data_IF_071721964794
#
_entry.id   IF_071721964794
#
_cell.length_a   1.000
_cell.length_b   1.000
_cell.length_c   1.000
_cell.angle_alpha   90.00
_cell.angle_beta   90.00
_cell.angle_gamma   90.00
#
_symmetry.space_group_name_H-M   'P 1'
#
loop_
_entity.id
_entity.type
_entity.pdbx_description
1 polymer ?
#
# COMPACT_ATOMS: atom_id res chain seq x y z
N UNK A 1 -1.36 -25.57 -15.90
CA UNK A 1 0.44 -25.97 -15.01
C UNK A 1 0.33 -27.45 -15.15
N UNK A 2 1.34 -28.13 -15.82
CA UNK A 2 0.98 -29.76 -15.28
C UNK A 2 2.51 -29.72 -14.38
N UNK A 3 2.30 -30.52 -13.72
CA UNK A 3 3.69 -31.15 -12.94
C UNK A 3 3.62 -32.75 -12.40
N UNK A 4 4.66 -33.39 -12.64
CA UNK A 4 4.95 -34.58 -12.27
C UNK A 4 5.56 -35.34 -11.18
N UNK A 5 5.43 -35.95 -10.61
CA UNK A 5 6.22 -36.69 -9.56
C UNK A 5 6.01 -38.34 -9.75
N UNK A 6 7.49 -38.63 -8.74
CA UNK A 6 7.07 -40.00 -8.79
C UNK A 6 7.60 -40.23 -7.17
N UNK A 7 6.83 -41.37 -7.05
CA UNK A 7 6.19 -42.00 -5.79
C UNK A 7 6.79 -43.40 -5.70
N UNK A 8 7.43 -43.29 -4.32
CA UNK A 8 7.91 -45.06 -4.41
C UNK A 8 6.74 -45.02 -2.86
N UNK A 9 6.61 -46.56 -2.69
CA UNK A 9 6.11 -47.21 -1.58
C UNK A 9 6.51 -46.45 -0.05
N UNK A 10 5.26 -45.90 0.46
CA UNK A 10 5.43 -44.88 1.75
C UNK A 10 5.84 -43.83 1.74
N UNK A 11 6.29 -43.12 0.07
CA UNK A 11 7.01 -42.01 0.26
C UNK A 11 6.23 -41.12 -0.12
N UNK A 12 5.97 -39.89 0.56
CA UNK A 12 5.32 -38.25 0.32
C UNK A 12 5.73 -37.52 -0.56
N UNK A 13 5.62 -36.67 -1.17
CA UNK A 13 6.04 -35.86 -2.02
C UNK A 13 5.04 -34.30 -2.33
N UNK A 14 5.81 -33.40 -1.48
CA UNK A 14 4.90 -32.06 -1.98
C UNK A 14 5.08 -31.47 -3.82
N UNK A 15 4.18 -31.12 -4.39
CA UNK A 15 3.88 -30.52 -5.21
C UNK A 15 3.45 -29.43 -4.89
N UNK A 16 4.32 -28.54 -6.06
CA UNK A 16 3.72 -27.30 -6.29
C UNK A 16 2.67 -26.68 -7.11
N UNK A 17 1.88 -26.86 -7.19
CA UNK A 17 1.27 -25.67 -8.47
C UNK A 17 0.71 -24.03 -8.78
N UNK A 18 1.11 -23.97 -9.65
CA UNK A 18 1.02 -22.32 -9.84
C UNK A 18 -0.36 -22.06 -10.80
N UNK A 19 -1.27 -21.16 -9.85
CA UNK A 19 -2.40 -20.51 -10.52
C UNK A 19 -1.80 -18.91 -11.26
N UNK A 20 -2.03 -18.54 -12.53
CA UNK A 20 -1.91 -17.36 -12.80
C UNK A 20 -3.31 -16.93 -12.42
N UNK A 21 -2.71 -15.59 -11.47
CA UNK A 21 -4.23 -14.47 -10.94
C UNK A 21 -4.13 -13.53 -12.06
N UNK A 22 -4.82 -13.47 -12.80
CA UNK A 22 -5.38 -12.75 -13.88
C UNK A 22 -6.36 -11.17 -13.28
N UNK A 23 -7.38 -11.23 -12.43
CA UNK A 23 -7.93 -10.18 -12.19
C UNK A 23 -7.44 -10.30 -10.50
N UNK A 24 -7.90 -9.47 -9.53
CA UNK A 24 -7.64 -9.07 -8.11
C UNK A 24 -9.41 -10.37 -7.51
N UNK A 25 -9.72 -9.70 -6.43
CA UNK A 25 -10.11 -10.58 -5.61
C UNK A 25 -10.72 -11.77 -5.49
N UNK A 26 -11.44 -12.70 -5.05
CA UNK A 26 -11.46 -14.33 -5.02
C UNK A 26 -11.09 -14.84 -6.22
N UNK A 27 -9.87 -15.90 -6.06
CA UNK A 27 -9.20 -17.50 -7.13
C UNK A 27 -10.38 -18.22 -6.26
N UNK A 28 -10.45 -18.86 -7.01
CA UNK A 28 -11.14 -20.42 -7.18
C UNK A 28 -9.84 -21.20 -8.06
N UNK A 29 -8.32 -21.87 -7.67
CA UNK A 29 -7.89 -22.79 -8.73
C UNK A 29 -8.73 -24.15 -9.45
N UNK A 30 -9.71 -24.07 -9.23
CA UNK A 30 -10.76 -25.00 -9.82
C UNK A 30 -10.36 -26.40 -9.06
N UNK A 31 -10.89 -27.85 -9.83
CA UNK A 31 -10.54 -29.04 -9.82
C UNK A 31 -9.53 -29.42 -10.38
N UNK A 32 -8.75 -29.65 -9.82
CA UNK A 32 -7.13 -30.94 -9.96
C UNK A 32 -7.35 -32.04 -10.28
N UNK A 33 -6.81 -32.09 -11.73
CA UNK A 33 -6.70 -33.82 -12.51
C UNK A 33 -5.13 -34.16 -11.63
N UNK A 34 -5.57 -35.21 -11.32
CA UNK A 34 -4.71 -36.29 -10.71
C UNK A 34 -4.67 -37.47 -11.60
N UNK A 35 -3.33 -37.68 -12.33
CA UNK A 35 -3.42 -39.06 -13.36
C UNK A 35 -2.26 -39.65 -13.01
N UNK A 36 -2.46 -40.80 -13.24
CA UNK A 36 -0.93 -41.79 -13.26
C UNK A 36 -1.15 -43.14 -13.92
N UNK A 37 -0.15 -43.81 -14.65
CA UNK A 37 -0.16 -44.53 -15.37
C UNK A 37 1.20 -45.91 -14.65
N UNK A 38 1.08 -45.98 -13.60
CA UNK A 38 1.46 -46.72 -12.65
C UNK A 38 0.52 -48.11 -12.59
N UNK A 39 1.33 -49.22 -12.49
CA UNK A 39 2.88 -49.67 -12.71
C UNK A 39 3.64 -49.70 -14.45
N UNK A 40 3.08 -50.16 -15.16
CA UNK A 40 3.90 -51.03 -16.24
C UNK A 40 3.61 -49.12 -17.70
N UNK A 41 2.53 -48.45 -17.08
CA UNK A 41 2.50 -47.59 -18.50
C UNK A 41 1.09 -47.54 -19.20
N UNK A 42 1.07 -48.78 -19.03
CA UNK A 42 -0.35 -49.98 -20.16
C UNK A 42 -1.63 -48.81 -20.25
N UNK A 43 -2.27 -48.01 -18.91
CA UNK A 43 -3.36 -47.45 -18.41
C UNK A 43 -3.58 -46.50 -17.61
N UNK A 44 -4.55 -45.51 -18.18
CA UNK A 44 -4.10 -44.29 -17.42
C UNK A 44 -5.65 -44.49 -16.22
N UNK A 45 -5.01 -44.04 -15.32
CA UNK A 45 -5.90 -44.23 -14.28
C UNK A 45 -5.93 -42.45 -13.56
N UNK A 46 -7.57 -42.11 -13.73
CA UNK A 46 -7.42 -40.48 -13.21
C UNK A 46 -8.80 -40.47 -12.48
N UNK A 47 -8.25 -39.07 -11.55
CA UNK A 47 -9.63 -38.57 -10.74
C UNK A 47 -9.69 -36.56 -10.85
N UNK A 48 -10.99 -36.19 -10.68
CA UNK A 48 -10.85 -34.59 -10.60
C UNK A 48 -10.51 -34.17 -8.65
N UNK A 49 -10.15 -33.89 -8.51
CA UNK A 49 -9.62 -33.47 -7.13
C UNK A 49 -10.68 -32.06 -6.59
N UNK A 50 -11.36 -31.69 -5.95
CA UNK A 50 -11.93 -30.64 -5.39
C UNK A 50 -11.44 -30.28 -4.31
N UNK A 51 -10.32 -29.32 -4.00
CA UNK A 51 -9.61 -29.27 -2.79
C UNK A 51 -10.42 -27.74 -2.22
N UNK A 52 -11.52 -26.98 -2.46
CA UNK A 52 -12.37 -26.32 -2.28
C UNK A 52 -11.44 -24.78 -1.73
N UNK A 53 -10.52 -24.91 -2.64
CA UNK A 53 -8.73 -23.72 -2.52
C UNK A 53 -10.16 -22.80 -3.36
N UNK A 54 -9.59 -21.79 -1.68
CA UNK A 54 -9.66 -20.51 -1.91
C UNK A 54 -8.91 -19.47 -1.63
N UNK A 55 -8.22 -18.58 -2.62
CA UNK A 55 -7.03 -17.33 -2.07
C UNK A 55 -8.13 -15.96 -2.39
N UNK A 56 -7.44 -14.88 -1.90
CA UNK A 56 -7.66 -13.55 -2.07
C UNK A 56 -6.17 -12.99 -2.93
N UNK A 57 -6.74 -12.50 -4.68
CA UNK A 57 -5.54 -11.95 -5.01
C UNK A 57 -5.38 -10.52 -4.84
N UNK A 58 -4.70 -9.83 -3.96
CA UNK A 58 -4.59 -8.74 -3.78
C UNK A 58 -4.10 -7.70 -5.50
N UNK A 59 -4.62 -6.23 -5.49
CA UNK A 59 -4.13 -5.37 -6.85
C UNK A 59 -2.92 -5.34 -7.21
N UNK A 60 -2.83 -5.66 -8.15
CA UNK A 60 -1.40 -5.39 -8.61
C UNK A 60 -0.58 -3.71 -8.04
N UNK A 61 0.60 -3.96 -7.08
CA UNK A 61 0.98 -2.64 -6.89
C UNK A 61 1.55 -1.80 -7.86
N UNK A 62 1.27 -0.20 -7.90
CA UNK A 62 2.24 0.79 -8.14
C UNK A 62 2.96 1.19 -7.23
N UNK A 63 4.30 1.71 -7.23
CA UNK A 63 5.12 2.09 -6.62
C UNK A 63 5.53 3.60 -7.08
N UNK A 64 5.66 3.67 -8.29
CA UNK A 64 6.48 5.07 -8.91
C UNK A 64 5.28 5.83 -9.18
N UNK A 65 4.72 7.01 -8.34
CA UNK A 65 3.90 8.04 -9.30
C UNK A 65 4.27 8.92 -8.54
N UNK A 66 4.94 10.10 -8.79
CA UNK A 66 5.66 11.10 -7.98
C UNK A 66 4.72 11.88 -7.38
N UNK A 67 3.24 11.78 -7.68
CA UNK A 67 2.38 12.98 -6.72
C UNK A 67 2.06 12.47 -5.76
N UNK A 68 2.71 11.16 -4.98
CA UNK A 68 2.59 10.89 -3.92
C UNK A 68 3.81 11.22 -2.78
N UNK A 69 4.95 11.07 -3.48
CA UNK A 69 6.02 12.42 -2.66
C UNK A 69 5.82 13.48 -1.76
N UNK A 70 4.84 14.18 -1.96
CA UNK A 70 4.34 15.55 -1.50
C UNK A 70 3.05 14.93 -0.42
N UNK A 71 2.69 13.70 -0.19
CA UNK A 71 1.73 14.34 0.62
C UNK A 71 1.98 13.46 1.98
N UNK A 72 3.22 13.14 2.23
CA UNK A 72 3.84 12.61 3.29
C UNK A 72 5.67 13.27 3.77
N UNK A 73 5.90 14.16 2.59
CA UNK A 73 7.32 15.17 2.38
C UNK A 73 7.20 15.81 2.08
N UNK A 74 6.90 17.20 2.71
CA UNK A 74 6.70 18.60 2.52
C UNK A 74 7.64 18.88 3.87
N UNK A 75 8.84 18.78 3.94
CA UNK A 75 10.15 19.28 3.88
C UNK A 75 11.41 18.69 4.12
N UNK A 76 11.68 17.51 2.98
CA UNK A 76 12.82 17.44 2.43
C UNK A 76 13.88 17.95 1.60
N UNK A 77 13.98 19.04 1.34
CA UNK A 77 15.55 19.53 0.85
C UNK A 77 14.79 19.97 -0.35
N UNK A 78 13.57 19.68 -1.43
CA UNK A 78 13.82 21.01 -2.68
C UNK A 78 14.00 21.91 -2.46
N UNK A 79 14.92 22.67 -2.54
CA UNK A 79 15.43 23.97 -3.36
C UNK A 79 14.87 23.96 -4.61
N UNK A 80 13.52 23.78 -4.96
CA UNK A 80 13.01 24.70 -5.98
C UNK A 80 12.86 26.25 -6.05
N UNK A 81 13.93 26.68 -6.95
CA UNK A 81 14.20 28.01 -7.27
C UNK A 81 13.54 28.01 -8.19
N UNK A 82 12.28 29.02 -7.43
CA UNK A 82 10.92 29.97 -8.34
C UNK A 82 11.68 31.43 -8.22
N UNK A 83 12.13 31.86 -8.56
CA UNK A 83 12.12 33.29 -8.35
C UNK A 83 10.52 33.67 -8.58
N UNK A 84 10.20 34.71 -7.56
CA UNK A 84 9.77 35.52 -7.86
C UNK A 84 7.84 35.39 -7.74
N UNK A 85 7.46 35.10 -6.35
CA UNK A 85 6.32 36.55 -6.38
C UNK A 85 5.65 35.84 -4.67
N UNK A 86 5.71 37.29 -3.88
CA UNK A 86 4.84 37.43 -2.78
C UNK A 86 4.79 36.22 -2.24
N UNK A 87 5.82 36.29 -1.05
CA UNK A 87 5.30 35.44 0.54
C UNK A 87 4.72 36.36 1.66
N UNK A 88 3.77 36.10 1.22
CA UNK A 88 2.66 36.95 2.72
C UNK A 88 2.69 35.09 3.44
N UNK A 89 3.55 35.05 4.22
CA UNK A 89 3.51 33.76 5.73
C UNK A 89 3.49 34.76 6.90
N UNK A 90 2.67 34.86 7.52
CA UNK A 90 1.90 34.94 8.54
C UNK A 90 3.47 35.07 9.72
N UNK A 91 3.72 36.47 9.77
CA UNK A 91 4.74 36.78 10.85
C UNK A 91 4.38 37.10 12.10
N UNK A 92 4.69 36.33 12.73
CA UNK A 92 4.31 37.10 14.54
C UNK A 92 5.33 37.61 15.70
N UNK A 93 5.82 38.55 16.12
CA UNK A 93 6.57 39.54 16.67
C UNK A 93 6.95 38.13 17.77
N UNK A 94 8.13 38.39 18.46
CA UNK A 94 8.51 37.23 19.63
C UNK A 94 7.72 37.74 20.85
N UNK A 95 7.42 37.14 21.71
CA UNK A 95 7.07 37.28 23.21
C UNK A 95 7.92 36.07 23.88
N UNK A 96 8.09 37.17 25.12
CA UNK A 96 8.87 36.62 26.41
C UNK A 96 8.50 35.06 26.87
N UNK A 97 8.89 34.21 26.27
CA UNK A 97 8.82 32.65 26.65
C UNK A 97 9.25 31.57 25.43
N UNK A 98 8.84 31.92 23.96
CA UNK A 98 9.39 31.20 23.17
C UNK A 98 10.92 30.93 23.08
N UNK A 99 11.46 29.66 23.42
CA UNK A 99 12.41 28.80 22.85
C UNK A 99 13.99 29.67 22.08
N UNK A 100 15.21 30.72 22.87
CA UNK A 100 15.89 30.73 21.75
C UNK A 100 16.53 29.98 20.64
N UNK A 101 16.09 28.99 20.32
CA UNK A 101 16.56 28.31 19.94
C UNK A 101 15.85 28.32 18.24
N UNK A 102 14.61 28.98 18.32
CA UNK A 102 14.35 29.83 17.07
C UNK A 102 14.07 30.74 16.61
N UNK A 103 15.14 31.84 16.84
CA UNK A 103 15.58 33.13 16.51
C UNK A 103 16.29 32.79 15.06
N UNK A 104 15.66 33.31 14.13
CA UNK A 104 16.43 33.46 12.53
C UNK A 104 17.14 34.67 13.03
N UNK A 105 18.39 34.26 13.14
CA UNK A 105 19.40 35.30 13.29
C UNK A 105 19.75 36.31 12.34
N UNK A 106 19.55 35.30 10.78
CA UNK A 106 19.70 36.21 9.75
C UNK A 106 18.82 37.57 9.33
N UNK A 107 17.43 36.88 9.89
CA UNK A 107 16.77 38.60 10.33
C UNK A 107 16.88 39.66 11.23
N UNK A 108 17.92 39.23 12.33
CA UNK A 108 18.70 40.39 13.15
C UNK A 108 19.13 41.37 12.62
N UNK A 109 20.13 41.11 11.53
CA UNK A 109 20.87 42.34 11.14
C UNK A 109 20.60 43.46 10.18
N UNK A 110 19.18 43.48 10.31
CA UNK A 110 18.84 44.56 8.98
C UNK A 110 17.54 45.38 9.81
N UNK A 111 16.89 44.89 10.20
CA UNK A 111 15.35 45.51 11.04
C UNK A 111 15.04 45.64 12.61
N UNK A 112 15.85 44.98 13.33
CA UNK A 112 16.14 45.14 14.76
C UNK A 112 14.58 44.32 15.68
N UNK A 113 13.87 43.73 14.59
CA UNK A 113 12.70 42.60 15.32
C UNK A 113 13.25 41.26 15.04
N UNK A 114 12.72 40.61 16.01
CA UNK A 114 12.93 39.27 16.16
C UNK A 114 11.60 38.64 16.18
N UNK A 115 11.87 37.78 14.88
CA UNK A 115 10.74 36.57 14.23
C UNK A 115 11.27 35.82 14.29
N UNK A 116 10.45 34.66 15.18
CA UNK A 116 10.59 33.40 15.44
C UNK A 116 10.03 32.75 14.29
N UNK A 117 10.47 31.40 13.49
CA UNK A 117 9.97 30.64 12.77
C UNK A 117 9.24 29.91 13.73
N UNK A 118 7.42 29.77 13.50
CA UNK A 118 6.55 29.37 14.54
C UNK A 118 6.49 27.32 13.90
N UNK A 119 7.33 26.51 14.58
CA UNK A 119 6.99 25.27 14.07
C UNK A 119 5.84 25.00 14.37
N UNK A 120 5.05 24.62 13.43
CA UNK A 120 3.75 24.13 13.40
C UNK A 120 4.21 22.93 14.65
N UNK A 121 3.65 23.13 15.94
CA UNK A 121 3.54 21.84 16.66
C UNK A 121 3.32 20.86 16.03
N UNK A 122 4.10 19.59 16.79
CA UNK A 122 3.69 17.40 16.26
C UNK A 122 2.31 17.42 16.13
N UNK A 123 2.14 17.94 14.50
CA UNK A 123 0.51 17.28 14.52
C UNK A 123 0.66 15.76 13.92
N UNK A 124 0.27 14.93 14.68
CA UNK A 124 0.28 13.38 14.43
C UNK A 124 -0.53 13.61 13.17
N UNK A 125 0.44 13.36 12.27
CA UNK A 125 0.23 13.52 10.55
C UNK A 125 0.09 12.06 10.13
N UNK A 126 -1.13 11.38 10.48
CA UNK A 126 -1.91 9.65 10.56
C UNK A 126 -1.56 9.94 8.58
N UNK A 127 -1.39 9.17 8.36
CA UNK A 127 -1.21 8.63 6.84
C UNK A 127 -2.74 8.51 6.37
N UNK A 128 -3.51 9.03 5.46
CA UNK A 128 -5.04 8.69 5.05
C UNK A 128 -5.24 8.37 3.78
N UNK A 129 -4.72 6.96 3.45
CA UNK A 129 -5.04 6.44 1.83
C UNK A 129 -6.28 6.97 0.98
N UNK A 130 -6.59 7.69 0.46
CA UNK A 130 -7.78 8.33 0.20
C UNK A 130 -7.79 8.03 -1.19
N UNK A 131 -9.25 7.74 -1.46
CA UNK A 131 -9.64 6.89 -2.81
C UNK A 131 -9.83 8.04 -3.75
N UNK A 132 -10.49 9.68 -3.39
CA UNK A 132 -10.98 10.43 -3.77
C UNK A 132 -10.14 11.61 -4.17
N UNK A 133 -8.66 11.39 -3.46
CA UNK A 133 -7.84 12.16 -3.73
C UNK A 133 -7.21 11.68 -5.34
N UNK A 134 -7.32 10.38 -5.97
CA UNK A 134 -6.80 9.47 -6.77
C UNK A 134 -7.22 9.88 -8.14
N UNK A 135 -6.50 10.01 -9.03
CA UNK A 135 -7.06 10.62 -10.53
C UNK A 135 -7.57 9.27 -11.45
N UNK A 136 -8.09 8.69 -12.30
CA UNK A 136 -7.87 7.78 -13.19
C UNK A 136 -9.57 6.48 -12.80
N UNK A 137 -8.99 5.36 -13.56
CA UNK A 137 -10.13 4.63 -13.59
C UNK A 137 -9.93 3.70 -11.87
N UNK A 138 -10.69 2.59 -11.67
CA UNK A 138 -10.83 2.46 -10.51
C UNK A 138 -10.06 1.15 -10.54
N UNK A 139 -9.11 0.31 -11.40
CA UNK A 139 -8.17 -0.73 -11.64
C UNK A 139 -6.18 0.26 -11.14
N UNK A 140 -6.41 1.56 -11.52
CA UNK A 140 -5.04 1.95 -11.62
C UNK A 140 -5.28 3.03 -9.95
N UNK A 141 -6.77 3.27 -9.73
CA UNK A 141 -6.86 4.03 -8.41
C UNK A 141 -6.45 2.62 -7.08
N UNK A 142 -7.16 1.19 -7.38
CA UNK A 142 -7.01 0.51 -6.55
C UNK A 142 -5.35 -0.29 -5.93
N UNK A 143 -4.76 0.00 -7.43
CA UNK A 143 -3.28 -0.35 -7.79
C UNK A 143 -2.33 0.52 -6.97
N UNK A 144 -2.22 1.95 -7.16
CA UNK A 144 -1.94 3.37 -6.54
C UNK A 144 -2.08 2.86 -4.73
N UNK A 145 -3.51 2.67 -4.25
CA UNK A 145 -4.02 2.53 -3.11
C UNK A 145 -2.48 1.50 -2.39
N UNK A 146 -2.54 0.41 -3.17
CA UNK A 146 -1.66 -0.89 -2.69
C UNK A 146 -0.28 -0.69 -2.76
N UNK A 147 -0.20 0.30 -3.83
CA UNK A 147 1.40 0.94 -3.78
C UNK A 147 1.79 1.78 -2.21
N UNK A 148 0.63 2.48 -2.08
CA UNK A 148 0.77 3.21 -0.89
C UNK A 148 0.97 2.51 0.33
N UNK A 149 -0.23 1.53 0.50
CA UNK A 149 -0.63 1.14 1.61
C UNK A 149 1.31 -0.02 2.17
N UNK A 150 1.40 -0.38 0.73
CA UNK A 150 2.84 -1.50 0.94
C UNK A 150 4.10 -0.48 1.57
N UNK A 151 4.00 1.01 0.70
CA UNK A 151 5.24 1.91 1.39
C UNK A 151 5.22 2.15 2.80
N UNK A 152 3.37 2.53 2.94
CA UNK A 152 3.68 2.93 4.72
C UNK A 152 3.77 1.75 5.52
N UNK A 153 3.49 0.62 5.00
CA UNK A 153 4.22 -0.42 6.06
C UNK A 153 5.69 -0.49 5.79
N UNK A 154 5.83 -1.01 4.98
CA UNK A 154 7.96 -0.85 5.09
C UNK A 154 8.49 -0.01 5.69
N UNK A 155 7.93 1.13 5.62
CA UNK A 155 8.30 2.67 6.09
C UNK A 155 7.88 2.52 8.04
N UNK A 156 7.08 1.48 8.47
CA UNK A 156 6.54 1.53 9.82
C UNK A 156 5.62 2.76 10.23
N UNK A 157 5.23 3.49 8.96
CA UNK A 157 4.17 4.54 9.45
C UNK A 157 2.97 4.02 9.46
N UNK A 158 2.16 4.71 10.42
CA UNK A 158 0.79 4.27 10.77
C UNK A 158 0.06 5.10 9.30
N UNK A 159 -0.66 4.68 8.76
CA UNK A 159 -1.96 4.49 7.95
C UNK A 159 -3.54 4.36 8.23
N UNK A 160 -4.25 4.74 7.30
CA UNK A 160 -5.61 4.67 7.55
C UNK A 160 -6.00 4.23 5.47
N UNK A 161 -7.43 3.97 5.76
CA UNK A 161 -7.78 3.65 4.10
C UNK A 161 -9.10 4.69 4.44
N UNK A 162 -9.33 5.06 3.01
CA UNK A 162 -10.90 5.80 2.70
C UNK A 162 -10.90 5.32 1.48
N UNK A 163 -11.99 4.32 1.50
CA UNK A 163 -12.88 4.25 0.13
C UNK A 163 -14.03 4.62 0.15
N UNK A 164 -15.02 4.82 -1.15
CA UNK A 164 -16.24 5.15 -1.02
C UNK A 164 -17.46 4.21 -0.07
N UNK A 165 -17.12 3.54 0.25
CA UNK A 165 -18.15 2.94 1.44
C UNK A 165 -17.82 2.26 2.42
N UNK A 166 -16.13 2.56 2.70
CA UNK A 166 -15.33 1.59 3.49
C UNK A 166 -14.12 2.98 4.05
N UNK A 167 -14.33 3.20 5.73
CA UNK A 167 -13.27 3.64 6.21
C UNK A 167 -12.61 3.21 7.56
N UNK A 168 -11.08 2.76 7.43
CA UNK A 168 -10.42 2.67 8.24
C UNK A 168 -9.29 3.23 8.60
N UNK A 169 -9.61 3.26 9.97
CA UNK A 169 -8.68 4.52 10.97
C UNK A 169 -7.36 3.93 10.70
N UNK A 170 -6.38 4.81 10.38
CA UNK A 170 -5.12 4.33 10.98
C UNK A 170 -4.52 3.46 12.19
N UNK A 171 -4.06 2.94 11.52
CA UNK A 171 -3.24 1.76 12.36
C UNK A 171 -1.63 1.12 11.74
N UNK A 172 -1.02 1.28 12.00
CA UNK A 172 0.13 -0.13 12.02
C UNK A 172 0.31 -1.56 11.94
N UNK A 173 1.08 -2.60 11.60
CA UNK A 173 1.29 -3.82 11.26
C UNK A 173 0.85 -4.40 10.34
N UNK A 174 1.13 -5.88 10.41
CA UNK A 174 0.94 -7.07 9.00
C UNK A 174 -0.57 -6.99 9.63
N UNK A 175 -0.89 -7.39 9.90
CA UNK A 175 -2.52 -7.42 10.42
C UNK A 175 -3.91 -6.47 10.14
N UNK A 176 -3.49 -5.53 9.95
CA UNK A 176 -3.75 -3.76 9.12
C UNK A 176 -3.65 -3.69 8.00
N UNK A 177 -2.64 -4.11 7.62
CA UNK A 177 -1.72 -4.06 5.91
C UNK A 177 -2.69 -5.15 5.47
N UNK A 178 -2.98 -6.40 5.55
CA UNK A 178 -4.03 -7.73 5.71
C UNK A 178 -5.08 -7.07 5.14
N UNK A 179 -5.45 -6.53 6.15
CA UNK A 179 -6.91 -5.85 6.14
C UNK A 179 -7.32 -5.23 5.24
N UNK A 180 -6.78 -3.84 5.14
CA UNK A 180 -6.55 -2.83 4.28
C UNK A 180 -6.39 -3.85 2.04
N UNK A 181 -5.68 -4.60 2.16
CA UNK A 181 -5.31 -4.99 0.85
C UNK A 181 -6.18 -5.78 0.60
N UNK A 182 -6.93 -6.62 1.98
CA UNK A 182 -8.42 -7.44 1.30
C UNK A 182 -9.69 -6.44 0.95
N UNK A 183 -9.59 -5.44 1.89
CA UNK A 183 -10.77 -4.74 1.13
C UNK A 183 -10.59 -3.89 -0.35
N UNK A 184 -9.13 -3.16 -0.70
CA UNK A 184 -8.76 -3.25 -1.95
C UNK A 184 -8.96 -3.77 -2.81
N UNK A 185 -8.84 -5.59 -2.75
CA UNK A 185 -8.74 -6.31 -3.29
C UNK A 185 -10.50 -6.65 -3.93
N UNK A 186 -11.48 -6.82 -3.00
CA UNK A 186 -12.80 -7.24 -3.03
C UNK A 186 -13.49 -6.05 -2.94
N UNK A 187 -13.08 -4.62 -3.37
CA UNK A 187 -13.64 -3.38 -4.23
C UNK A 187 -14.16 -3.54 -5.30
N UNK A 188 -15.56 -3.38 -5.33
CA UNK A 188 -16.50 -3.54 -6.35
C UNK A 188 -16.60 -4.98 -6.85
N UNK A 189 -16.13 -5.84 -6.27
CA UNK A 189 -16.03 -7.25 -6.39
C UNK A 189 -17.35 -8.11 -5.60
N UNK A 190 -17.94 -7.45 -4.42
CA UNK A 190 -18.88 -7.73 -3.87
C UNK A 190 -20.58 -7.99 -4.18
N UNK A 191 -20.33 -8.69 -5.27
CA UNK A 191 -21.49 -9.30 -5.99
C UNK A 191 -21.49 -10.43 -6.64
N UNK A 192 -21.30 -11.65 -5.91
CA UNK A 192 -21.27 -12.87 -6.30
C UNK A 192 -21.04 -13.73 -4.59
N UNK A 193 -22.51 -13.86 -4.38
CA UNK A 193 -23.11 -14.74 -3.52
C UNK A 193 -23.61 -16.12 -4.38
#
# INVERSE_FOLDING_TARGET
>A
VKQWAELYEDASTTVHLFVNAKQRGWLNPKRLLVETYYPLGLLRAWTWVDLNAKAIVYPKPLFHDHNFINLGENDEGQLTHHSGSDDFHDMRNYHPGDSPRHILWRSYARQDELLVKQFAAYADYRLILDWYQLEGDTELRLSRLTGMALNAYNSDKEFGLKLPQIEIAPNSGKTHLNHVLKELALYKLQHEN
#
